data_IF_225184574421
#
_entry.id   IF_225184574421
#
_cell.length_a   1.000
_cell.length_b   1.000
_cell.length_c   1.000
_cell.angle_alpha   90.00
_cell.angle_beta   90.00
_cell.angle_gamma   90.00
#
_symmetry.space_group_name_H-M   'P 1'
#
loop_
_entity.id
_entity.type
_entity.pdbx_description
1 polymer ?
#
# COMPACT_ATOMS: atom_id res chain seq x y z
N UNK A 1 -13.17 15.94 -57.61
CA UNK A 1 -12.41 17.11 -56.43
C UNK A 1 -12.46 16.16 -55.42
N UNK A 2 -10.59 16.42 -55.14
CA UNK A 2 -10.33 15.58 -54.03
C UNK A 2 -10.58 16.02 -52.71
N UNK A 3 -11.26 15.59 -52.34
CA UNK A 3 -10.93 16.02 -50.59
C UNK A 3 -9.57 15.90 -50.32
N UNK A 4 -9.04 17.14 -49.44
CA UNK A 4 -8.00 17.41 -48.84
C UNK A 4 -8.31 16.64 -47.85
N UNK A 5 -7.27 15.50 -47.26
CA UNK A 5 -7.28 14.83 -46.02
C UNK A 5 -6.47 16.10 -45.36
N UNK A 6 -6.82 16.71 -44.36
CA UNK A 6 -5.96 17.54 -43.13
C UNK A 6 -5.16 16.81 -42.33
N UNK A 7 -4.15 17.02 -42.09
CA UNK A 7 -3.40 15.76 -41.50
C UNK A 7 -3.30 16.61 -39.87
N UNK A 8 -4.20 17.49 -39.94
CA UNK A 8 -3.75 18.26 -38.26
C UNK A 8 -4.82 17.57 -37.47
N UNK A 9 -5.89 17.29 -37.93
CA UNK A 9 -6.95 16.70 -37.18
C UNK A 9 -6.50 15.71 -36.78
N UNK A 10 -6.00 14.85 -37.38
CA UNK A 10 -5.62 13.35 -36.56
C UNK A 10 -4.23 13.34 -35.60
N UNK A 11 -3.92 14.77 -35.83
CA UNK A 11 -2.68 14.93 -34.98
C UNK A 11 -3.34 15.75 -33.12
N UNK A 12 -4.50 16.10 -33.43
CA UNK A 12 -5.03 17.01 -32.33
C UNK A 12 -6.20 15.55 -31.34
N UNK A 13 -6.56 14.82 -32.61
CA UNK A 13 -6.88 13.75 -31.60
C UNK A 13 -6.43 12.52 -30.87
N UNK A 14 -4.74 12.89 -31.57
CA UNK A 14 -3.51 11.90 -30.88
C UNK A 14 -3.41 12.65 -29.67
N UNK A 15 -3.32 13.50 -29.60
CA UNK A 15 -2.92 14.50 -28.29
C UNK A 15 -3.73 13.93 -27.17
N UNK A 16 -5.11 14.35 -27.50
CA UNK A 16 -6.38 14.66 -26.63
C UNK A 16 -6.48 12.91 -26.02
N UNK A 17 -5.91 11.77 -26.68
CA UNK A 17 -6.07 10.55 -26.17
C UNK A 17 -4.66 10.38 -25.29
N UNK A 18 -3.47 11.00 -25.64
CA UNK A 18 -2.29 11.07 -24.65
C UNK A 18 -2.30 11.75 -23.51
N UNK A 19 -3.31 12.69 -23.36
CA UNK A 19 -3.73 13.74 -21.80
C UNK A 19 -4.72 12.79 -21.32
N UNK A 20 -6.00 12.09 -22.07
CA UNK A 20 -6.29 11.30 -21.23
C UNK A 20 -5.80 9.92 -20.99
N UNK A 21 -4.83 9.07 -21.27
CA UNK A 21 -4.36 7.77 -21.11
C UNK A 21 -3.63 8.59 -19.77
N UNK A 22 -2.31 9.51 -19.53
CA UNK A 22 -1.85 10.70 -18.59
C UNK A 22 -2.65 10.31 -17.82
N UNK A 23 -3.80 11.12 -17.76
CA UNK A 23 -4.91 11.43 -16.31
C UNK A 23 -5.53 9.85 -15.67
N UNK A 24 -5.49 8.68 -16.60
CA UNK A 24 -5.32 7.53 -15.82
C UNK A 24 -4.79 7.06 -15.07
N UNK A 25 -3.85 7.46 -15.52
CA UNK A 25 -2.34 6.47 -15.14
C UNK A 25 -2.00 7.35 -14.03
N UNK A 26 -2.35 8.72 -13.47
CA UNK A 26 -2.00 9.55 -12.81
C UNK A 26 -3.19 9.13 -11.34
N UNK A 27 -4.45 9.13 -11.94
CA UNK A 27 -5.48 8.44 -11.11
C UNK A 27 -5.15 6.96 -10.20
N UNK A 28 -4.52 6.27 -10.78
CA UNK A 28 -3.70 4.79 -10.33
C UNK A 28 -3.03 4.88 -9.78
N UNK A 29 -1.96 5.53 -10.17
CA UNK A 29 -0.75 5.51 -9.19
C UNK A 29 -1.14 6.74 -7.69
N UNK A 30 -2.12 7.63 -7.95
CA UNK A 30 -2.20 8.16 -6.68
C UNK A 30 -3.39 7.17 -6.08
N UNK A 31 -3.46 6.08 -6.61
CA UNK A 31 -4.68 4.93 -5.92
C UNK A 31 -3.66 3.47 -5.08
N UNK A 32 -2.45 3.86 -5.95
CA UNK A 32 -1.29 2.50 -5.33
C UNK A 32 -0.63 2.90 -4.22
N UNK A 33 -0.66 5.00 -4.28
CA UNK A 33 0.33 5.41 -2.74
C UNK A 33 -0.73 4.92 -1.57
N UNK A 34 -1.87 5.16 -1.67
CA UNK A 34 -3.22 5.20 -0.82
C UNK A 34 -3.14 4.06 -0.31
N UNK A 35 -3.04 2.89 -0.85
CA UNK A 35 -3.01 1.45 -0.38
C UNK A 35 -1.33 0.94 0.22
N UNK A 36 0.02 1.59 -0.44
CA UNK A 36 0.94 1.54 -0.02
C UNK A 36 1.01 2.08 1.91
N UNK A 37 0.56 3.11 2.27
CA UNK A 37 0.24 3.66 2.96
C UNK A 37 -0.67 2.88 3.97
N UNK A 38 -2.16 2.60 3.74
CA UNK A 38 -2.88 1.39 4.84
C UNK A 38 -2.08 0.10 5.33
N UNK A 39 -1.17 -0.81 3.87
CA UNK A 39 -0.93 -1.55 4.19
C UNK A 39 0.70 -1.53 5.28
N UNK A 40 1.55 -0.33 5.11
CA UNK A 40 2.47 -0.54 6.12
C UNK A 40 1.60 -0.12 7.74
N UNK A 41 1.08 0.63 7.66
CA UNK A 41 0.32 1.02 9.20
C UNK A 41 -0.33 -0.31 9.35
N UNK A 42 -0.84 -1.38 8.74
CA UNK A 42 -1.36 -2.55 9.04
C UNK A 42 -0.33 -3.39 10.01
N UNK A 43 0.80 -3.68 8.99
CA UNK A 43 1.69 -4.22 9.42
C UNK A 43 2.98 -4.04 10.49
N UNK A 44 2.96 -2.40 10.68
CA UNK A 44 3.79 -1.85 12.07
C UNK A 44 2.81 -2.50 13.29
N UNK A 45 1.33 -2.36 12.99
CA UNK A 45 0.41 -2.73 14.36
C UNK A 45 0.56 -4.07 14.99
N UNK A 46 1.02 -4.93 13.49
CA UNK A 46 0.99 -6.16 14.32
C UNK A 46 2.15 -6.89 14.48
N UNK A 47 3.29 -5.97 14.30
CA UNK A 47 4.40 -6.05 14.86
C UNK A 47 4.61 -5.98 16.27
N UNK A 48 3.95 -4.98 16.29
CA UNK A 48 3.73 -4.23 17.86
C UNK A 48 3.15 -5.10 18.71
N UNK A 49 1.95 -6.06 18.17
CA UNK A 49 1.34 -7.07 19.11
C UNK A 49 2.08 -7.67 20.31
N UNK A 50 2.06 -7.46 21.43
CA UNK A 50 2.44 -8.50 22.45
C UNK A 50 1.80 -9.91 22.46
N UNK A 51 2.67 -10.26 23.12
CA UNK A 51 2.10 -12.50 22.73
C UNK A 51 2.34 -12.20 24.21
N UNK A 52 1.01 -12.76 24.65
CA UNK A 52 0.95 -13.29 25.62
C UNK A 52 0.89 -14.35 26.27
N UNK A 53 1.83 -15.13 27.26
CA UNK A 53 1.49 -16.57 27.78
C UNK A 53 0.89 -16.44 28.82
N UNK A 54 0.12 -17.43 28.61
CA UNK A 54 0.00 -17.51 31.03
C UNK A 54 0.08 -19.03 30.76
N UNK A 55 0.57 -19.52 32.04
CA UNK A 55 0.99 -21.30 31.70
C UNK A 55 0.95 -21.14 33.58
N UNK A 56 0.60 -22.31 33.68
CA UNK A 56 0.91 -22.89 35.25
C UNK A 56 1.85 -23.64 35.85
N UNK A 57 3.25 -23.02 36.36
CA UNK A 57 4.08 -23.70 37.13
C UNK A 57 3.74 -25.40 37.75
N UNK A 58 4.75 -26.08 37.05
CA UNK A 58 3.87 -27.64 37.62
C UNK A 58 4.71 -27.90 38.52
N UNK A 59 5.72 -27.21 39.27
CA UNK A 59 6.11 -27.07 40.79
C UNK A 59 5.73 -26.60 42.00
N UNK A 60 4.65 -25.33 41.60
CA UNK A 60 4.11 -24.72 42.56
C UNK A 60 2.98 -24.56 42.74
N UNK A 61 2.25 -24.98 41.21
CA UNK A 61 0.73 -24.49 40.91
C UNK A 61 0.15 -23.09 41.10
N UNK A 62 1.20 -22.03 40.78
CA UNK A 62 1.14 -20.52 40.30
C UNK A 62 0.90 -20.58 38.82
N UNK A 63 -0.11 -19.71 39.01
CA UNK A 63 -0.14 -19.09 37.02
C UNK A 63 1.25 -18.05 36.90
N UNK A 64 1.69 -18.41 36.08
CA UNK A 64 3.13 -17.23 35.24
C UNK A 64 2.39 -16.92 34.12
N UNK A 65 2.52 -15.64 34.19
CA UNK A 65 2.15 -14.50 33.11
C UNK A 65 3.08 -13.86 32.23
N UNK A 66 3.36 -14.08 31.38
CA UNK A 66 4.61 -13.75 30.45
C UNK A 66 4.10 -12.88 29.08
N UNK A 67 4.47 -11.38 29.33
CA UNK A 67 4.19 -10.82 27.97
C UNK A 67 5.86 -10.37 27.19
N UNK A 68 5.58 -11.42 25.78
CA UNK A 68 6.86 -10.90 24.83
C UNK A 68 6.49 -9.40 24.05
N UNK A 69 7.48 -8.54 24.38
CA UNK A 69 6.82 -7.75 23.72
C UNK A 69 8.81 -7.37 22.04
N UNK A 70 7.98 -7.53 21.04
CA UNK A 70 9.19 -7.30 20.29
C UNK A 70 9.32 -6.32 19.63
N UNK A 71 10.54 -5.40 19.46
CA UNK A 71 10.80 -4.45 19.27
C UNK A 71 11.25 -4.18 17.76
N UNK A 72 11.48 -3.68 16.71
CA UNK A 72 11.60 -3.72 15.20
C UNK A 72 12.62 -2.74 15.22
N UNK A 73 13.59 -2.86 15.42
CA UNK A 73 14.93 -1.44 15.11
C UNK A 73 14.85 -0.87 13.69
N UNK A 74 14.47 0.22 13.68
CA UNK A 74 13.82 0.99 11.80
C UNK A 74 15.38 0.86 11.18
N UNK A 75 15.71 0.37 9.96
CA UNK A 75 16.41 0.77 8.95
C UNK A 75 16.42 1.79 8.32
N UNK A 76 16.66 2.83 8.19
CA UNK A 76 16.65 3.79 7.54
C UNK A 76 17.40 3.69 6.30
#
# INVERSE_FOLDING_TARGET
MAEKDNPSAAEDEQAVNIERMKRRLNMLDQRLDNIDSMVTAVAERVMEQPLNFSLTCPHCGKNIEITILGSQKPTA
#
